data_IF_697646072871
#
_entry.id   IF_697646072871
#
_cell.length_a   1.000
_cell.length_b   1.000
_cell.length_c   1.000
_cell.angle_alpha   90.00
_cell.angle_beta   90.00
_cell.angle_gamma   90.00
#
_symmetry.space_group_name_H-M   'P 1'
#
loop_
_entity.id
_entity.type
_entity.pdbx_description
1 polymer ?
#
# COMPACT_ATOMS: atom_id res chain seq x y z
N UNK A 1 -2.52 -8.82 3.24
CA UNK A 1 -2.05 -9.70 2.54
C UNK A 1 -0.94 -10.64 3.43
N UNK A 2 -0.95 -11.92 3.29
CA UNK A 2 -0.01 -12.51 3.96
C UNK A 2 1.04 -13.67 3.05
N UNK A 3 2.45 -13.31 3.81
CA UNK A 3 3.28 -13.89 2.69
C UNK A 3 3.80 -15.65 3.79
N UNK A 4 3.92 -16.68 3.45
CA UNK A 4 3.54 -18.26 4.23
C UNK A 4 4.90 -17.75 5.15
N UNK A 5 5.29 -18.51 6.74
CA UNK A 5 5.88 -18.06 7.28
C UNK A 5 7.26 -18.52 6.87
N UNK A 6 7.18 -19.41 5.78
CA UNK A 6 8.54 -20.03 5.49
C UNK A 6 9.76 -18.79 4.77
N UNK A 7 8.84 -17.71 3.73
CA UNK A 7 9.00 -16.98 2.70
C UNK A 7 9.27 -15.93 3.75
N UNK A 8 9.08 -15.64 4.96
CA UNK A 8 8.92 -14.35 5.30
C UNK A 8 10.91 -13.94 5.41
N UNK A 9 11.28 -12.63 5.42
CA UNK A 9 12.91 -11.88 5.40
C UNK A 9 13.58 -12.19 4.10
N UNK A 10 12.75 -12.63 3.16
CA UNK A 10 13.92 -13.19 1.78
C UNK A 10 13.33 -11.84 0.67
N UNK A 11 12.44 -10.58 1.07
CA UNK A 11 12.05 -9.59 0.44
C UNK A 11 11.42 -9.73 -0.74
N UNK A 12 10.53 -11.21 -0.54
CA UNK A 12 9.21 -11.52 -1.70
C UNK A 12 8.32 -10.76 -1.41
N UNK A 13 7.68 -10.55 0.17
CA UNK A 13 6.74 -9.69 0.57
C UNK A 13 7.15 -7.61 -0.10
N UNK A 14 8.43 -7.62 -0.18
CA UNK A 14 8.17 -6.24 -0.67
C UNK A 14 8.47 -6.50 -2.27
N UNK A 15 8.87 -7.14 -3.10
CA UNK A 15 8.43 -7.34 -4.11
C UNK A 15 7.14 -7.93 -4.83
N UNK A 16 6.31 -8.61 -4.49
CA UNK A 16 5.12 -8.94 -4.10
C UNK A 16 4.67 -7.23 -4.00
N UNK A 17 4.19 -6.51 -3.12
CA UNK A 17 3.65 -5.24 -2.67
C UNK A 17 4.21 -4.90 -3.70
N UNK A 18 5.58 -4.53 -4.31
CA UNK A 18 5.78 -3.24 -5.25
C UNK A 18 5.52 -3.31 -6.57
N UNK A 19 5.27 -5.14 -7.11
CA UNK A 19 4.50 -5.26 -8.24
C UNK A 19 2.85 -5.32 -8.12
N UNK A 20 2.33 -5.26 -6.77
CA UNK A 20 0.92 -5.56 -6.85
C UNK A 20 0.69 -3.64 -6.92
N UNK A 21 1.43 -2.94 -6.03
CA UNK A 21 1.22 -1.43 -6.61
C UNK A 21 1.79 -0.57 -7.70
N UNK A 22 2.40 -2.01 -8.80
CA UNK A 22 2.44 -1.38 -10.00
C UNK A 22 1.59 -1.46 -10.99
N UNK A 23 0.83 -2.54 -10.19
CA UNK A 23 -0.47 -3.05 -11.12
C UNK A 23 -1.37 -1.94 -10.79
N UNK A 24 -1.90 -1.50 -9.75
CA UNK A 24 -2.40 -0.36 -9.28
C UNK A 24 -2.43 1.04 -10.10
N UNK A 25 -1.19 1.31 -10.46
CA UNK A 25 -0.80 2.29 -11.02
C UNK A 25 -1.70 2.28 -12.31
N UNK A 26 -1.52 1.03 -13.13
CA UNK A 26 -1.58 1.21 -14.74
C UNK A 26 -3.24 1.41 -14.35
N UNK A 27 -4.52 1.02 -13.28
CA UNK A 27 -5.66 1.19 -13.42
C UNK A 27 -6.04 2.64 -12.92
N UNK A 28 -7.15 3.10 -14.08
CA UNK A 28 -6.99 4.64 -13.76
C UNK A 28 -8.21 5.02 -12.95
N UNK A 29 -8.60 4.02 -12.01
CA UNK A 29 -9.48 4.38 -10.61
C UNK A 29 -8.69 4.24 -9.94
N UNK A 30 -7.74 3.57 -9.34
CA UNK A 30 -6.88 3.58 -8.61
C UNK A 30 -6.34 5.05 -7.86
N UNK A 31 -6.59 5.52 -7.15
CA UNK A 31 -5.42 7.05 -6.64
C UNK A 31 -4.85 6.80 -5.37
N UNK A 32 -5.54 5.80 -4.43
CA UNK A 32 -4.40 5.68 -3.37
C UNK A 32 -4.65 4.02 -3.25
N UNK A 33 -3.85 3.18 -2.62
CA UNK A 33 -4.15 1.46 -2.00
C UNK A 33 -4.11 2.04 -0.87
N UNK A 34 -4.96 1.44 0.43
CA UNK A 34 -5.36 1.49 1.87
C UNK A 34 -5.02 0.28 2.41
N UNK A 35 -4.56 0.24 3.08
CA UNK A 35 -3.97 -1.40 4.20
C UNK A 35 -3.90 -1.37 5.73
N UNK A 36 -4.67 -2.35 6.87
CA UNK A 36 -4.04 -2.08 8.03
C UNK A 36 -2.86 -3.11 8.24
N UNK A 37 -2.33 -2.77 9.16
CA UNK A 37 -1.07 -3.49 9.77
C UNK A 37 -0.56 -3.32 11.06
N UNK A 38 -0.65 -4.41 11.66
CA UNK A 38 -0.20 -4.38 13.24
C UNK A 38 1.23 -3.14 13.09
N UNK A 39 1.84 -2.89 14.20
CA UNK A 39 2.09 -1.85 14.77
C UNK A 39 4.04 -2.54 14.40
N UNK A 40 4.21 -3.18 14.45
CA UNK A 40 5.40 -4.32 14.37
C UNK A 40 5.68 -4.13 13.20
N UNK A 41 4.42 -3.94 11.95
CA UNK A 41 4.36 -4.10 10.52
C UNK A 41 5.18 -3.09 9.56
N UNK A 42 4.64 -1.53 10.05
CA UNK A 42 4.69 -0.22 9.91
C UNK A 42 6.12 0.32 9.65
N UNK A 43 7.22 -0.16 9.53
CA UNK A 43 8.54 0.09 9.27
C UNK A 43 8.84 -0.58 8.00
N UNK A 44 8.13 -1.48 8.20
CA UNK A 44 8.37 -2.46 7.05
C UNK A 44 7.59 -1.75 5.55
N UNK A 45 6.06 -1.39 6.10
CA UNK A 45 5.44 -0.82 4.91
C UNK A 45 5.96 0.80 4.51
N UNK A 46 6.45 1.36 5.63
CA UNK A 46 6.80 2.57 5.19
C UNK A 46 8.40 2.78 4.36
N UNK A 47 9.04 1.77 4.79
CA UNK A 47 10.25 2.15 3.52
C UNK A 47 9.72 1.37 2.33
N UNK A 48 8.21 0.96 1.97
CA UNK A 48 7.83 0.42 0.83
C UNK A 48 7.18 2.13 0.72
N UNK A 49 7.13 2.52 1.16
CA UNK A 49 6.39 4.01 0.82
C UNK A 49 5.07 4.76 1.12
N UNK A 50 4.66 3.50 1.81
CA UNK A 50 3.38 3.90 2.38
C UNK A 50 3.16 4.66 4.03
N UNK A 51 2.33 5.71 3.96
CA UNK A 51 2.71 6.35 4.72
C UNK A 51 1.34 6.28 6.50
N UNK A 52 1.59 6.09 7.38
CA UNK A 52 0.65 6.13 8.46
C UNK A 52 0.06 7.15 8.94
N UNK A 53 -1.38 6.73 8.55
CA UNK A 53 -2.39 7.59 9.09
C UNK A 53 -3.29 7.81 10.55
N UNK A 54 -3.00 6.68 11.25
CA UNK A 54 -2.97 6.43 12.40
C UNK A 54 -3.81 4.94 12.78
N UNK A 55 -3.81 5.33 13.98
CA UNK A 55 -4.77 3.73 14.83
C UNK A 55 -6.25 3.43 14.15
N UNK A 56 -6.09 2.64 13.52
CA UNK A 56 -7.43 2.38 12.97
C UNK A 56 -8.53 1.73 13.54
N UNK A 57 -9.48 2.64 13.31
CA UNK A 57 -11.24 2.67 14.70
C UNK A 57 -11.49 0.56 14.23
N UNK A 58 -10.81 0.34 13.45
CA UNK A 58 -11.66 -0.97 13.31
C UNK A 58 -10.87 -2.22 14.28
N UNK A 59 -11.33 -2.51 14.89
CA UNK A 59 -10.87 -3.43 16.12
C UNK A 59 -11.00 -4.94 15.45
N UNK A 60 -9.64 -5.78 14.98
CA UNK A 60 -10.74 -6.88 15.00
C UNK A 60 -10.19 -7.87 16.37
N UNK A 61 -11.19 -7.85 17.41
CA UNK A 61 -10.77 -8.53 18.70
C UNK A 61 -10.03 -7.71 19.20
N UNK A 62 -8.96 -8.49 19.70
CA UNK A 62 -8.15 -7.49 20.69
C UNK A 62 -6.87 -6.81 20.19
N UNK A 63 -6.98 -7.39 18.94
CA UNK A 63 -5.74 -6.88 18.00
C UNK A 63 -6.17 -5.01 17.72
N UNK A 64 -4.63 -3.85 17.69
CA UNK A 64 -4.87 -2.63 17.58
C UNK A 64 -4.01 -3.02 16.29
N UNK A 65 -4.30 -2.20 14.92
CA UNK A 65 -4.25 -1.76 13.97
C UNK A 65 -3.81 -0.11 13.38
N UNK A 66 -2.78 -0.17 12.87
CA UNK A 66 -1.76 1.21 12.32
C UNK A 66 -2.76 1.06 10.57
N UNK A 67 -3.45 2.20 10.57
CA UNK A 67 -3.74 2.22 8.96
C UNK A 67 -2.70 3.09 8.65
N UNK A 68 -2.13 2.60 7.04
CA UNK A 68 -1.45 3.11 6.17
C UNK A 68 -2.05 3.61 4.57
N UNK A 69 -1.73 4.38 4.05
CA UNK A 69 -1.92 4.39 2.57
C UNK A 69 -0.84 4.78 2.00
N UNK A 70 -1.03 4.74 0.74
CA UNK A 70 0.50 4.75 -0.29
C UNK A 70 -0.42 5.43 -1.44
N UNK A 71 0.10 6.53 -1.83
CA UNK A 71 -0.49 7.40 -2.99
C UNK A 71 -0.21 6.76 -4.48
N UNK A 72 -1.24 5.91 -4.64
CA UNK A 72 -0.56 5.71 -6.65
C UNK A 72 -1.05 6.32 -7.29
N UNK A 73 -0.02 7.35 -8.04
CA UNK A 73 -0.46 8.80 -8.80
C UNK A 73 -0.40 7.32 -10.29
N UNK A 74 -1.54 7.56 -10.28
CA UNK A 74 -2.02 7.16 -11.79
C UNK A 74 -1.70 8.28 -12.87
N UNK A 75 -0.47 8.04 -13.32
CA UNK A 75 -0.24 8.88 -14.37
C UNK A 75 -0.57 8.73 -16.15
N UNK A 76 -1.79 9.32 -16.05
CA UNK A 76 -2.05 8.59 -17.35
C UNK A 76 -3.54 9.86 -17.39
N UNK A 77 -3.78 10.61 -16.77
CA UNK A 77 -5.03 11.97 -17.18
C UNK A 77 -4.87 13.10 -16.74
N UNK A 78 -3.60 13.28 -16.95
CA UNK A 78 -3.08 14.96 -17.75
C UNK A 78 -3.42 14.44 -19.14
N UNK A 79 -4.50 15.07 -19.32
CA UNK A 79 -5.33 15.27 -20.41
C UNK A 79 -4.10 16.48 -20.87
N UNK A 80 -3.12 16.13 -21.83
CA UNK A 80 -2.64 17.40 -22.70
C UNK A 80 -4.00 17.75 -23.56
N UNK A 81 -4.69 18.60 -23.20
CA UNK A 81 -5.57 19.56 -24.30
C UNK A 81 -4.88 20.22 -24.50
N UNK A 82 -3.73 20.08 -25.27
CA UNK A 82 -2.97 21.09 -26.17
C UNK A 82 -4.21 21.09 -27.53
N UNK A 83 -5.32 22.01 -27.25
CA UNK A 83 -6.13 22.91 -28.12
C UNK A 83 -5.39 24.06 -28.46
N UNK A 84 -5.73 24.16 -30.16
CA UNK A 84 -5.22 25.16 -30.52
C UNK A 84 -3.98 24.92 -31.51
#
# INVERSE_FOLDING_TARGET
LAVHRACRQQGKGSILLWRYLQYLRCLPFARRALLMCEDFLVPFYEKCGFQALGPCQVTVGTLAFTEMQHAVRGHAFMRRNSGC
#
